data_IF_463953500704
#
_entry.id   IF_463953500704
#
_cell.length_a   1.000
_cell.length_b   1.000
_cell.length_c   1.000
_cell.angle_alpha   90.00
_cell.angle_beta   90.00
_cell.angle_gamma   90.00
#
_symmetry.space_group_name_H-M   'P 1'
#
loop_
_entity.id
_entity.type
_entity.pdbx_description
1 polymer ?
#
# COMPACT_ATOMS: atom_id res chain seq x y z
N UNK A 1 -1.82 0.13 15.85
CA UNK A 1 -2.88 -1.02 15.45
C UNK A 1 -2.06 -2.26 15.30
N UNK A 2 -2.11 -3.11 16.03
CA UNK A 2 -1.22 -4.59 15.61
C UNK A 2 -2.14 -5.38 14.85
N UNK A 3 -1.91 -6.16 13.80
CA UNK A 3 -2.38 -6.87 13.28
C UNK A 3 -2.05 -8.45 13.35
N UNK A 4 -3.23 -9.05 13.66
CA UNK A 4 -2.57 -10.79 13.58
C UNK A 4 -2.73 -11.27 12.13
N UNK A 5 -1.61 -11.57 11.81
CA UNK A 5 -1.45 -11.85 10.65
C UNK A 5 -0.22 -12.72 10.00
N UNK A 6 -0.03 -13.41 8.95
CA UNK A 6 1.45 -14.40 8.93
C UNK A 6 2.12 -12.72 8.54
N UNK A 7 3.23 -12.51 8.70
CA UNK A 7 4.33 -11.66 8.51
C UNK A 7 4.64 -11.99 7.39
N UNK A 8 5.37 -12.92 6.44
CA UNK A 8 5.82 -12.66 5.63
C UNK A 8 4.96 -12.38 4.32
N UNK A 9 3.45 -13.12 4.24
CA UNK A 9 2.24 -12.80 3.39
C UNK A 9 1.90 -11.65 3.87
N UNK A 10 1.96 -10.72 4.77
CA UNK A 10 1.36 -9.00 4.90
C UNK A 10 2.31 -8.58 3.81
N UNK A 11 4.02 -8.58 3.98
CA UNK A 11 4.87 -7.80 3.47
C UNK A 11 4.79 -8.40 2.31
N UNK A 12 4.74 -9.12 1.41
CA UNK A 12 4.35 -9.88 0.28
C UNK A 12 3.32 -8.75 -0.41
N UNK A 13 2.04 -8.90 0.56
CA UNK A 13 0.88 -8.06 0.02
C UNK A 13 0.93 -6.46 -0.27
N UNK A 14 1.92 -5.70 0.94
CA UNK A 14 2.39 -4.40 0.94
C UNK A 14 3.53 -4.29 0.05
N UNK A 15 4.05 -5.44 -0.97
CA UNK A 15 5.53 -5.08 -1.87
C UNK A 15 4.84 -5.09 -3.11
N UNK A 16 3.77 -6.25 -3.37
CA UNK A 16 2.83 -6.04 -4.42
C UNK A 16 1.80 -4.87 -4.71
N UNK A 17 1.53 -4.42 -3.78
CA UNK A 17 0.71 -3.24 -3.98
C UNK A 17 1.98 -1.89 -4.21
N UNK A 18 3.28 -1.61 -3.96
CA UNK A 18 4.14 -0.62 -3.66
C UNK A 18 4.93 -0.79 -5.31
N UNK A 19 4.83 -2.12 -5.49
CA UNK A 19 5.64 -2.30 -6.64
C UNK A 19 4.54 -1.90 -7.82
N UNK A 20 3.30 -2.10 -7.64
CA UNK A 20 2.84 -1.83 -9.08
C UNK A 20 1.93 -0.51 -8.72
N UNK A 21 2.20 0.46 -7.79
CA UNK A 21 2.36 1.67 -7.75
C UNK A 21 3.08 2.55 -8.45
N UNK A 22 4.27 2.13 -7.94
CA UNK A 22 5.93 2.61 -8.47
C UNK A 22 5.96 2.30 -10.26
N UNK A 23 5.54 1.04 -10.59
CA UNK A 23 5.74 0.27 -12.26
C UNK A 23 4.75 1.64 -12.80
N UNK A 24 3.61 2.31 -12.71
CA UNK A 24 2.54 3.04 -12.98
C UNK A 24 2.77 4.03 -13.01
N UNK A 25 3.49 5.02 -12.00
CA UNK A 25 3.94 6.36 -11.78
C UNK A 25 4.87 6.52 -13.27
N UNK A 26 4.94 7.77 -13.48
CA UNK A 26 5.61 7.94 -14.58
C UNK A 26 6.92 8.96 -13.38
N UNK A 27 8.19 9.08 -13.98
CA UNK A 27 9.11 10.00 -13.55
C UNK A 27 8.67 11.48 -12.86
N UNK A 28 8.77 11.76 -11.57
CA UNK A 28 8.43 12.75 -10.73
C UNK A 28 7.20 12.64 -10.49
N UNK A 29 6.03 11.66 -10.78
CA UNK A 29 5.07 11.55 -10.26
C UNK A 29 4.72 11.29 -8.21
N UNK A 30 3.88 11.09 -7.62
CA UNK A 30 3.71 10.82 -6.26
C UNK A 30 3.05 9.80 -6.08
N UNK A 31 3.96 9.09 -5.05
CA UNK A 31 3.19 7.72 -4.25
C UNK A 31 2.61 8.34 -3.11
N UNK A 32 1.62 8.05 -2.41
CA UNK A 32 0.74 8.52 -1.45
C UNK A 32 0.49 7.10 0.00
N UNK A 33 1.08 6.51 0.79
CA UNK A 33 0.89 5.69 1.44
C UNK A 33 0.22 6.36 2.82
N UNK A 34 -0.97 5.16 3.05
CA UNK A 34 -1.09 5.82 4.33
C UNK A 34 -1.87 4.16 5.48
N UNK A 35 -1.92 4.73 6.61
CA UNK A 35 -2.12 2.88 7.16
C UNK A 35 -3.12 3.78 8.36
N UNK A 36 -4.32 3.51 8.33
CA UNK A 36 -5.39 3.92 9.34
C UNK A 36 -6.46 2.87 10.08
N UNK A 37 -6.43 3.18 10.58
CA UNK A 37 -7.77 2.51 11.48
C UNK A 37 -9.43 2.66 11.25
N UNK A 38 -9.97 1.62 10.51
CA UNK A 38 -11.51 2.26 10.34
C UNK A 38 -12.23 1.01 11.21
N UNK A 39 -12.45 1.77 12.27
CA UNK A 39 -13.74 0.69 13.60
C UNK A 39 -12.41 -0.27 14.09
N UNK A 40 -12.39 -1.32 13.62
CA UNK A 40 -11.65 -3.03 13.92
C UNK A 40 -10.83 -3.19 12.76
N UNK A 41 -10.91 -3.10 11.52
CA UNK A 41 -10.07 -3.04 10.36
C UNK A 41 -8.67 -2.39 10.36
N UNK A 42 -7.50 -2.71 10.00
CA UNK A 42 -6.74 -1.52 9.29
C UNK A 42 -6.69 -1.69 7.77
N UNK A 43 -6.92 -0.64 7.59
CA UNK A 43 -6.72 0.00 5.93
C UNK A 43 -5.35 0.44 5.74
N UNK A 44 -4.72 -0.37 5.04
CA UNK A 44 -3.51 0.08 4.41
C UNK A 44 -3.99 0.56 2.77
N UNK A 45 -3.93 1.82 2.64
CA UNK A 45 -4.24 2.59 1.34
C UNK A 45 -2.84 3.06 0.56
N UNK A 46 -2.60 2.38 -1.23
CA UNK A 46 -1.16 3.10 -1.39
C UNK A 46 -2.08 3.70 -3.06
N UNK A 47 -1.92 5.09 -2.93
CA UNK A 47 -2.30 5.71 -4.38
C UNK A 47 -1.51 6.15 -5.06
N UNK A 48 -1.36 6.14 -6.22
CA UNK A 48 -0.15 6.50 -7.19
C UNK A 48 -1.29 8.21 -7.80
N UNK A 49 -0.46 9.16 -8.26
CA UNK A 49 -0.55 9.65 -10.27
C UNK A 49 -0.61 9.18 -11.16
N UNK A 50 -0.02 8.22 -11.28
CA UNK A 50 0.27 7.45 -12.43
C UNK A 50 -1.14 7.08 -13.82
N UNK A 51 -0.76 6.64 -14.66
CA UNK A 51 -1.48 6.17 -15.66
C UNK A 51 -2.83 5.43 -15.05
N UNK A 52 -2.81 5.50 -13.73
CA UNK A 52 -4.18 4.56 -13.37
C UNK A 52 -5.14 4.62 -13.63
#
# INVERSE_FOLDING_TARGET
MPVCGDRTRLVQVAANLLNNAAKYTPDGGVLHVSLEQDGVTAVLRVRDNGIG
#
